data_IF_637534469751
#
_entry.id   IF_637534469751
#
_cell.length_a   1.000
_cell.length_b   1.000
_cell.length_c   1.000
_cell.angle_alpha   90.00
_cell.angle_beta   90.00
_cell.angle_gamma   90.00
#
_symmetry.space_group_name_H-M   'P 1'
#
loop_
_entity.id
_entity.type
_entity.pdbx_description
1 polymer ?
#
# COMPACT_ATOMS: atom_id res chain seq x y z
N UNK A 1 -8.03 -20.14 39.95
CA UNK A 1 -8.00 -21.05 39.16
C UNK A 1 -7.32 -21.98 39.55
N UNK A 2 -8.19 -23.29 39.38
CA UNK A 2 -8.34 -24.81 39.91
C UNK A 2 -6.79 -25.24 39.92
N UNK A 3 -6.60 -25.53 40.97
CA UNK A 3 -4.91 -26.48 41.38
C UNK A 3 -4.80 -27.47 40.64
N UNK A 4 -6.21 -28.36 40.68
CA UNK A 4 -5.59 -29.27 39.61
C UNK A 4 -5.65 -29.02 38.02
N UNK A 5 -5.64 -27.76 37.73
CA UNK A 5 -5.40 -27.33 36.47
C UNK A 5 -4.15 -26.83 36.49
N UNK A 6 -3.69 -26.00 37.54
CA UNK A 6 -1.66 -26.09 37.46
C UNK A 6 -1.57 -27.71 37.23
N UNK A 7 -1.22 -28.56 38.46
CA UNK A 7 -0.88 -29.25 38.26
C UNK A 7 -0.95 -30.45 36.86
N UNK A 8 -2.20 -30.20 35.99
CA UNK A 8 -2.10 -30.96 34.95
C UNK A 8 -1.27 -30.13 33.69
N UNK A 9 -1.04 -28.50 33.87
CA UNK A 9 -0.25 -28.10 33.46
C UNK A 9 1.50 -28.64 33.72
N UNK A 10 1.13 -28.52 35.06
CA UNK A 10 3.16 -28.68 35.31
C UNK A 10 3.33 -30.37 34.70
N UNK A 11 2.69 -31.07 34.51
CA UNK A 11 2.84 -32.50 34.22
C UNK A 11 3.18 -32.35 32.23
N UNK A 12 1.68 -31.63 32.05
CA UNK A 12 2.60 -31.47 30.48
C UNK A 12 3.86 -30.60 30.29
N UNK A 13 4.00 -29.98 30.94
CA UNK A 13 5.71 -29.01 30.83
C UNK A 13 6.56 -29.67 31.12
N UNK A 14 6.75 -30.93 32.13
CA UNK A 14 7.62 -31.96 32.64
C UNK A 14 7.54 -32.69 31.40
N UNK A 15 6.43 -33.03 30.73
CA UNK A 15 6.61 -34.25 30.01
C UNK A 15 6.87 -33.21 28.42
N UNK A 16 6.91 -32.38 27.91
CA UNK A 16 7.09 -31.50 27.20
C UNK A 16 9.32 -31.47 27.14
N UNK A 17 9.43 -30.68 28.31
CA UNK A 17 10.42 -30.54 28.79
C UNK A 17 11.54 -32.32 28.69
N UNK A 18 11.24 -32.73 29.21
CA UNK A 18 11.64 -33.90 29.48
C UNK A 18 11.91 -34.66 27.29
N UNK A 19 10.80 -34.63 26.67
CA UNK A 19 11.00 -34.99 25.10
C UNK A 19 12.06 -34.16 24.89
N UNK A 20 11.98 -32.59 25.12
CA UNK A 20 13.41 -31.61 24.32
C UNK A 20 14.54 -32.13 24.78
N UNK A 21 14.10 -32.50 26.32
CA UNK A 21 15.98 -32.47 26.51
C UNK A 21 16.59 -34.38 26.36
N UNK A 22 15.62 -35.19 25.50
CA UNK A 22 15.94 -36.48 24.88
C UNK A 22 16.87 -35.89 23.40
N UNK A 23 16.21 -35.10 22.74
CA UNK A 23 16.61 -34.48 21.65
C UNK A 23 17.89 -33.25 21.56
N UNK A 24 19.11 -33.70 21.87
CA UNK A 24 20.33 -33.13 22.74
C UNK A 24 21.11 -32.04 21.79
N UNK A 25 20.58 -33.01 20.61
CA UNK A 25 21.23 -32.77 18.95
C UNK A 25 20.34 -31.56 18.72
N UNK A 26 19.22 -31.49 18.85
CA UNK A 26 18.05 -30.39 18.43
C UNK A 26 18.59 -28.88 18.90
N UNK A 27 18.50 -29.12 20.75
CA UNK A 27 18.60 -28.30 21.74
C UNK A 27 20.33 -27.13 21.39
N UNK A 28 21.14 -28.11 21.13
CA UNK A 28 22.91 -27.58 20.85
C UNK A 28 22.58 -27.02 19.08
N UNK A 29 21.72 -27.15 17.95
CA UNK A 29 21.21 -26.62 17.21
C UNK A 29 20.44 -25.31 17.31
N UNK A 30 19.69 -25.53 18.22
CA UNK A 30 18.56 -24.34 18.43
C UNK A 30 19.59 -23.17 19.17
N UNK A 31 20.64 -23.58 19.75
CA UNK A 31 21.58 -22.60 20.68
C UNK A 31 22.45 -21.94 19.76
N UNK A 32 23.06 -22.52 19.18
CA UNK A 32 24.15 -22.11 17.75
C UNK A 32 23.23 -21.02 16.76
N UNK A 33 22.13 -21.56 16.24
CA UNK A 33 21.12 -20.85 15.40
C UNK A 33 20.67 -19.66 16.16
N UNK A 34 20.75 -19.53 16.96
CA UNK A 34 19.84 -18.11 18.07
C UNK A 34 21.16 -17.32 18.59
N UNK A 35 22.27 -17.52 18.78
CA UNK A 35 23.60 -17.02 19.22
C UNK A 35 24.38 -16.84 17.83
N UNK A 36 24.11 -17.47 16.94
CA UNK A 36 24.30 -16.80 15.13
C UNK A 36 23.46 -15.40 14.83
N UNK A 37 22.10 -15.28 14.72
CA UNK A 37 21.68 -14.91 14.82
C UNK A 37 21.47 -13.52 15.86
N UNK A 38 21.69 -13.17 16.91
CA UNK A 38 22.04 -12.65 17.90
C UNK A 38 23.69 -11.88 17.62
N UNK A 39 25.01 -12.75 17.32
CA UNK A 39 25.68 -12.49 16.59
C UNK A 39 25.91 -11.52 15.42
N UNK A 40 24.84 -12.26 14.48
CA UNK A 40 24.27 -11.03 13.32
C UNK A 40 24.12 -9.70 13.45
N UNK A 41 23.09 -9.85 14.88
CA UNK A 41 22.42 -8.55 15.04
C UNK A 41 23.44 -7.17 15.70
N UNK A 42 23.78 -7.93 16.41
CA UNK A 42 25.39 -6.92 16.67
C UNK A 42 26.64 -6.58 15.92
N UNK A 43 26.78 -7.53 15.11
CA UNK A 43 27.64 -7.33 14.37
C UNK A 43 27.36 -6.26 13.14
N UNK A 44 25.96 -6.32 13.02
CA UNK A 44 25.31 -5.30 11.78
C UNK A 44 25.36 -3.80 13.03
N UNK A 45 25.15 -4.19 14.03
CA UNK A 45 25.01 -2.92 14.86
C UNK A 45 26.02 -2.16 15.01
N UNK A 46 27.17 -3.01 14.87
CA UNK A 46 28.93 -2.46 15.47
C UNK A 46 29.61 -1.88 13.89
N UNK A 47 28.57 -2.56 12.75
CA UNK A 47 29.54 -2.32 11.55
C UNK A 47 28.71 -1.08 10.97
N UNK A 48 27.46 -0.90 11.41
CA UNK A 48 26.31 0.03 10.55
C UNK A 48 26.70 1.54 11.17
N UNK A 49 27.13 2.87 10.24
CA UNK A 49 27.47 3.89 10.57
C UNK A 49 26.24 4.67 10.24
N UNK A 50 26.33 5.42 11.23
CA UNK A 50 25.32 6.39 11.58
C UNK A 50 25.51 8.08 10.92
N UNK A 51 24.90 7.98 9.61
CA UNK A 51 24.93 9.28 9.19
C UNK A 51 24.02 10.59 9.25
N UNK A 52 24.55 11.59 9.23
CA UNK A 52 23.82 12.69 9.75
C UNK A 52 23.13 13.28 7.94
N UNK A 53 22.10 13.57 7.64
CA UNK A 53 21.18 14.07 6.33
C UNK A 53 20.14 14.76 6.23
N UNK A 54 20.45 15.70 5.51
CA UNK A 54 20.44 17.20 5.31
C UNK A 54 20.84 18.39 5.98
N UNK A 55 20.13 19.49 6.56
CA UNK A 55 18.55 19.34 6.23
C UNK A 55 18.26 20.08 4.88
N UNK A 56 17.23 19.45 4.25
CA UNK A 56 17.04 20.15 3.40
C UNK A 56 15.87 21.33 3.00
N UNK A 57 16.06 22.19 1.80
CA UNK A 57 15.36 23.49 1.36
C UNK A 57 15.05 22.95 -0.37
N UNK A 58 13.61 23.45 0.04
CA UNK A 58 12.60 22.98 -1.27
C UNK A 58 12.18 24.67 -2.21
N UNK A 59 12.54 24.53 -3.38
CA UNK A 59 12.56 26.62 -3.58
C UNK A 59 11.03 26.37 -4.04
N UNK A 60 10.44 27.51 -4.19
CA UNK A 60 8.66 27.17 -4.79
C UNK A 60 8.78 26.60 -6.52
N UNK A 61 7.63 26.08 -6.64
CA UNK A 61 6.94 25.83 -7.52
C UNK A 61 6.27 25.47 -8.42
N UNK A 62 6.06 26.88 -9.37
CA UNK A 62 4.92 27.23 -10.34
C UNK A 62 3.81 26.33 -10.62
N UNK A 63 2.61 26.55 -10.73
CA UNK A 63 1.73 25.95 -10.78
C UNK A 63 1.55 25.90 -12.12
N UNK A 64 1.38 27.05 -12.71
CA UNK A 64 0.72 27.21 -14.57
C UNK A 64 1.88 26.14 -15.58
N UNK A 65 2.74 25.86 -15.28
CA UNK A 65 3.59 24.73 -16.24
C UNK A 65 3.14 23.82 -16.62
N UNK A 66 3.00 23.59 -18.19
CA UNK A 66 2.67 22.59 -18.67
C UNK A 66 3.58 21.19 -18.61
N UNK A 67 3.55 19.89 -18.29
CA UNK A 67 4.28 18.99 -18.18
C UNK A 67 5.18 19.18 -19.48
N UNK A 68 6.15 18.38 -19.54
CA UNK A 68 7.38 18.22 -20.73
C UNK A 68 6.89 17.54 -21.15
N UNK A 69 6.48 16.17 -21.01
CA UNK A 69 5.98 15.25 -21.96
C UNK A 69 4.98 15.73 -22.97
N UNK A 70 4.21 17.00 -22.75
CA UNK A 70 3.09 17.37 -23.90
C UNK A 70 3.72 17.64 -24.88
N UNK A 71 5.41 18.13 -24.87
CA UNK A 71 5.69 18.44 -26.06
C UNK A 71 6.29 17.23 -27.17
N UNK A 72 5.77 15.98 -26.48
CA UNK A 72 6.05 14.94 -27.77
C UNK A 72 4.05 14.53 -27.79
N UNK A 73 3.81 14.54 -29.68
CA UNK A 73 2.50 14.41 -29.02
C UNK A 73 2.10 12.75 -28.91
N UNK A 74 0.91 12.17 -28.62
CA UNK A 74 0.54 10.86 -28.32
C UNK A 74 0.40 10.18 -29.67
N UNK A 75 0.98 9.07 -30.11
CA UNK A 75 1.19 7.88 -31.31
C UNK A 75 -0.17 8.20 -32.26
N UNK A 76 -1.31 8.99 -32.09
CA UNK A 76 -2.15 8.91 -32.20
C UNK A 76 -2.96 10.18 -31.82
N UNK A 77 -3.10 11.02 -32.84
CA UNK A 77 -4.21 12.14 -32.74
C UNK A 77 -3.54 13.15 -31.86
N UNK A 78 -4.51 13.98 -31.05
CA UNK A 78 -3.85 15.00 -30.14
C UNK A 78 -4.42 14.81 -28.96
N UNK A 79 -3.62 15.64 -27.71
CA UNK A 79 -4.30 15.10 -26.60
C UNK A 79 -5.41 15.61 -26.32
N UNK A 80 -6.25 14.51 -25.29
CA UNK A 80 -7.57 15.02 -25.33
C UNK A 80 -8.04 15.33 -23.59
N UNK A 81 -9.02 16.40 -23.20
CA UNK A 81 -9.69 16.73 -22.34
C UNK A 81 -10.73 15.92 -22.19
N UNK A 82 -10.88 14.99 -21.18
CA UNK A 82 -12.20 14.50 -21.39
C UNK A 82 -13.43 15.13 -19.97
N UNK A 83 -14.56 15.30 -20.23
CA UNK A 83 -15.42 15.84 -19.06
C UNK A 83 -16.57 15.03 -19.23
N UNK A 84 -17.11 14.99 -17.77
CA UNK A 84 -18.69 14.25 -17.68
C UNK A 84 -19.50 15.11 -16.44
N UNK A 85 -20.23 15.84 -16.33
CA UNK A 85 -21.01 15.20 -17.77
C UNK A 85 -21.32 16.13 -19.44
N UNK A 86 -21.88 15.34 -20.24
CA UNK A 86 -21.48 15.92 -21.64
C UNK A 86 -23.17 16.50 -22.03
N UNK A 87 -24.06 16.31 -20.81
CA UNK A 87 -25.64 17.27 -21.40
C UNK A 87 -25.31 18.20 -21.09
N UNK A 88 -23.91 18.75 -20.19
CA UNK A 88 -24.43 20.21 -19.39
C UNK A 88 -23.64 21.30 -20.44
N UNK A 89 -24.03 21.95 -21.00
CA UNK A 89 -23.43 23.21 -21.94
C UNK A 89 -22.74 24.07 -21.17
N UNK A 90 -22.74 24.17 -19.83
CA UNK A 90 -21.98 24.99 -18.74
C UNK A 90 -20.48 24.35 -18.93
N UNK A 91 -20.74 22.79 -18.51
CA UNK A 91 -19.48 22.16 -18.06
C UNK A 91 -18.62 22.23 -19.57
N UNK A 92 -19.29 22.04 -20.91
CA UNK A 92 -18.41 22.09 -21.96
C UNK A 92 -17.56 23.71 -22.00
N UNK A 93 -18.64 24.53 -21.98
CA UNK A 93 -18.08 26.02 -21.80
C UNK A 93 -16.93 26.11 -20.85
N UNK A 94 -16.58 25.64 -19.77
CA UNK A 94 -15.81 25.82 -18.65
C UNK A 94 -14.64 24.93 -19.13
N UNK A 95 -14.28 23.93 -19.56
CA UNK A 95 -13.52 22.99 -19.97
C UNK A 95 -12.66 23.50 -21.35
N UNK A 96 -13.63 24.07 -22.24
CA UNK A 96 -13.41 24.92 -23.45
C UNK A 96 -12.40 25.84 -22.72
N UNK A 97 -13.22 26.75 -21.61
CA UNK A 97 -12.22 27.84 -21.42
C UNK A 97 -11.07 27.42 -20.67
N UNK A 98 -10.88 26.02 -19.53
CA UNK A 98 -9.61 25.64 -19.66
C UNK A 98 -8.74 25.41 -20.90
N UNK A 99 -8.71 24.72 -21.56
CA UNK A 99 -8.79 24.47 -23.11
C UNK A 99 -7.79 25.89 -23.34
N UNK A 100 -8.23 27.15 -23.79
CA UNK A 100 -7.87 28.23 -24.22
C UNK A 100 -6.82 28.94 -23.41
N UNK A 101 -6.93 28.64 -21.79
CA UNK A 101 -6.33 29.45 -20.71
C UNK A 101 -5.16 28.67 -20.95
N UNK A 102 -4.30 27.24 -20.98
CA UNK A 102 -3.88 26.53 -20.95
C UNK A 102 -2.76 26.61 -22.16
N UNK A 103 -3.19 27.47 -23.16
CA UNK A 103 -2.54 28.08 -24.55
C UNK A 103 -2.00 26.40 -25.26
N UNK A 104 -2.80 25.35 -25.24
CA UNK A 104 -2.46 24.40 -25.84
C UNK A 104 -3.60 23.61 -26.78
N UNK A 105 -3.29 22.82 -28.21
CA UNK A 105 -4.10 22.63 -28.43
C UNK A 105 -5.27 21.16 -28.22
N UNK A 106 -5.75 21.37 -27.20
CA UNK A 106 -6.00 19.75 -26.34
C UNK A 106 -7.75 19.46 -27.23
N UNK A 107 -8.29 18.61 -27.61
CA UNK A 107 -9.25 18.12 -28.15
C UNK A 107 -10.27 18.15 -26.85
N UNK A 108 -11.46 18.60 -26.72
CA UNK A 108 -12.06 18.18 -25.89
C UNK A 108 -13.40 17.08 -25.74
N UNK A 109 -13.69 16.24 -25.26
CA UNK A 109 -14.58 15.58 -25.90
C UNK A 109 -15.49 15.17 -24.31
N UNK A 110 -16.69 15.04 -24.67
CA UNK A 110 -17.74 14.93 -23.53
C UNK A 110 -18.14 13.15 -23.61
N UNK A 111 -18.38 13.00 -22.49
CA UNK A 111 -19.15 11.92 -22.07
C UNK A 111 -20.67 12.19 -21.37
N UNK A 112 -21.15 11.08 -21.75
CA UNK A 112 -22.44 10.81 -20.46
C UNK A 112 -22.84 10.89 -19.35
N UNK A 113 -21.88 9.75 -18.89
CA UNK A 113 -21.58 8.66 -17.97
C UNK A 113 -20.44 8.96 -17.54
N UNK A 114 -19.28 8.52 -16.63
CA UNK A 114 -18.63 7.61 -16.24
C UNK A 114 -18.23 6.27 -16.53
N UNK A 115 -18.91 6.04 -16.65
CA UNK A 115 -19.02 4.14 -17.02
C UNK A 115 -18.56 4.48 -18.77
N UNK A 116 -19.61 5.03 -19.50
CA UNK A 116 -19.13 5.75 -20.85
C UNK A 116 -17.20 6.11 -21.27
N UNK A 117 -17.21 7.36 -20.30
CA UNK A 117 -15.70 7.72 -20.29
C UNK A 117 -14.71 6.07 -19.85
N UNK A 118 -15.02 5.37 -19.20
CA UNK A 118 -14.24 4.29 -18.39
C UNK A 118 -14.22 3.18 -19.85
N UNK A 119 -15.25 3.28 -20.58
CA UNK A 119 -15.48 2.38 -21.73
C UNK A 119 -14.74 2.49 -23.12
N UNK A 120 -14.57 3.98 -22.75
CA UNK A 120 -13.61 4.89 -23.87
C UNK A 120 -11.99 4.16 -23.52
N UNK A 121 -11.83 4.73 -22.49
CA UNK A 121 -10.50 4.56 -22.18
C UNK A 121 -9.75 2.84 -22.06
N UNK A 122 -10.68 1.90 -22.28
CA UNK A 122 -10.42 0.30 -22.17
C UNK A 122 -10.40 0.08 -23.28
N UNK A 123 -10.78 0.82 -24.35
CA UNK A 123 -10.50 0.41 -25.53
C UNK A 123 -8.73 1.11 -26.16
N UNK A 124 -7.98 -0.06 -26.99
CA UNK A 124 -6.95 -0.01 -26.70
C UNK A 124 -6.69 1.20 -27.44
N UNK A 125 -5.25 1.83 -26.84
CA UNK A 125 -4.75 3.32 -27.48
C UNK A 125 -5.74 4.38 -26.82
N UNK A 126 -6.39 4.71 -26.35
CA UNK A 126 -7.62 5.83 -25.92
C UNK A 126 -6.59 6.07 -24.47
N UNK A 127 -6.43 5.27 -23.60
CA UNK A 127 -5.56 5.72 -22.70
C UNK A 127 -4.57 6.54 -22.49
N UNK A 128 -3.77 6.16 -23.44
CA UNK A 128 -2.51 7.79 -23.97
C UNK A 128 -2.80 8.68 -24.59
N UNK A 129 -3.76 8.78 -24.70
CA UNK A 129 -4.11 10.52 -25.65
C UNK A 129 -4.74 11.44 -24.79
N UNK A 130 -5.75 10.57 -23.32
CA UNK A 130 -6.25 11.41 -22.44
C UNK A 130 -5.52 11.52 -21.50
N UNK A 131 -5.26 13.42 -21.33
CA UNK A 131 -4.39 13.70 -20.55
C UNK A 131 -5.31 13.72 -19.03
N UNK A 132 -6.54 13.93 -18.69
CA UNK A 132 -7.50 14.05 -18.12
C UNK A 132 -9.06 13.81 -18.43
N UNK A 133 -9.44 13.46 -17.16
CA UNK A 133 -11.48 13.65 -17.49
C UNK A 133 -11.70 14.37 -16.29
N UNK A 134 -12.42 15.57 -16.42
CA UNK A 134 -12.86 16.54 -15.27
C UNK A 134 -14.37 15.82 -15.09
N UNK A 135 -14.68 15.29 -13.96
CA UNK A 135 -15.91 14.61 -13.60
C UNK A 135 -15.98 15.71 -12.77
N UNK A 136 -17.65 16.18 -12.75
CA UNK A 136 -18.27 17.24 -12.06
C UNK A 136 -19.51 16.35 -11.08
N UNK A 137 -19.70 16.14 -9.61
CA UNK A 137 -20.41 15.70 -9.02
C UNK A 137 -21.84 16.55 -8.62
N UNK A 138 -22.10 16.33 -10.14
CA UNK A 138 -23.94 17.63 -9.94
C UNK A 138 -24.48 16.74 -11.00
N UNK A 139 -25.72 16.27 -10.28
CA UNK A 139 -26.89 16.26 -11.29
C UNK A 139 -27.70 17.40 -11.72
N UNK A 140 -27.09 17.67 -13.75
CA UNK A 140 -28.21 18.29 -14.32
C UNK A 140 -29.36 18.20 -14.92
N UNK A 141 -30.52 18.69 -14.09
CA UNK A 141 -31.76 18.34 -14.97
C UNK A 141 -31.98 18.78 -16.56
N UNK A 142 -31.69 20.33 -16.63
CA UNK A 142 -31.57 20.47 -18.18
C UNK A 142 -29.99 20.97 -18.61
N UNK A 143 -30.10 21.13 -19.64
CA UNK A 143 -28.69 21.22 -20.43
C UNK A 143 -27.84 22.87 -19.84
N UNK A 144 -28.89 23.54 -19.85
CA UNK A 144 -28.97 24.84 -19.49
C UNK A 144 -28.37 25.29 -17.63
N UNK A 145 -28.98 23.99 -16.64
CA UNK A 145 -28.85 24.29 -15.63
C UNK A 145 -27.36 24.92 -14.86
N UNK A 146 -27.24 26.02 -14.35
CA UNK A 146 -26.02 26.48 -13.90
C UNK A 146 -25.74 25.47 -12.64
N UNK A 147 -24.30 26.48 -12.81
CA UNK A 147 -23.21 25.28 -11.74
C UNK A 147 -23.83 25.74 -10.62
N UNK A 148 -23.67 25.34 -9.71
CA UNK A 148 -23.42 25.46 -8.31
C UNK A 148 -22.20 26.38 -7.41
N UNK A 149 -22.12 27.25 -6.53
CA UNK A 149 -20.96 27.79 -6.15
C UNK A 149 -20.18 26.86 -5.13
N UNK A 150 -21.03 25.94 -4.57
CA UNK A 150 -19.81 24.95 -4.14
C UNK A 150 -19.95 23.68 -4.95
N UNK A 151 -18.75 23.74 -6.12
CA UNK A 151 -18.74 22.58 -6.79
C UNK A 151 -18.05 21.31 -6.20
N UNK A 152 -18.16 20.26 -6.36
CA UNK A 152 -17.70 19.19 -6.37
C UNK A 152 -17.21 18.87 -7.83
N UNK A 153 -15.71 18.14 -7.87
CA UNK A 153 -15.38 17.61 -8.75
C UNK A 153 -14.12 17.05 -8.52
N UNK A 154 -13.84 16.09 -9.39
CA UNK A 154 -12.73 14.95 -9.25
C UNK A 154 -12.14 14.79 -10.73
N UNK A 155 -10.57 14.93 -10.71
CA UNK A 155 -9.67 14.27 -11.82
C UNK A 155 -9.44 12.79 -11.72
N UNK A 156 -9.80 12.83 -13.46
CA UNK A 156 -9.23 10.82 -13.28
C UNK A 156 -7.81 11.26 -14.19
N UNK A 157 -6.52 10.87 -13.98
CA UNK A 157 -5.83 10.78 -14.91
C UNK A 157 -5.09 9.27 -14.95
N UNK A 158 -4.58 9.44 -16.24
CA UNK A 158 -4.25 8.04 -16.20
C UNK A 158 -3.17 7.20 -15.12
N UNK A 159 -3.62 5.81 -15.37
CA UNK A 159 -3.32 5.17 -14.11
C UNK A 159 -1.59 5.02 -14.34
N UNK A 160 -1.08 5.27 -15.11
CA UNK A 160 0.46 4.75 -15.26
C UNK A 160 1.20 6.51 -15.55
N UNK A 161 2.03 6.67 -14.92
CA UNK A 161 2.62 8.07 -15.02
C UNK A 161 3.81 7.91 -16.63
N UNK A 162 3.33 8.93 -16.81
CA UNK A 162 4.18 9.47 -18.42
C UNK A 162 5.14 10.10 -18.27
N UNK A 163 5.30 10.83 -17.08
CA UNK A 163 7.01 11.33 -16.81
C UNK A 163 7.65 9.92 -16.41
N UNK A 164 8.91 9.77 -17.62
CA UNK A 164 9.52 8.69 -17.04
C UNK A 164 11.26 8.86 -17.99
N UNK A 165 11.83 9.02 -16.76
CA UNK A 165 13.78 8.90 -16.84
C UNK A 165 13.86 7.99 -15.97
N UNK A 166 13.09 6.79 -15.81
CA UNK A 166 13.72 5.57 -14.87
C UNK A 166 13.82 4.45 -15.75
N UNK A 167 14.37 3.79 -15.63
CA UNK A 167 14.97 2.24 -15.98
C UNK A 167 14.65 1.40 -15.35
N UNK A 168 13.58 1.70 -14.70
CA UNK A 168 13.06 0.19 -13.71
C UNK A 168 11.67 0.26 -14.12
N UNK A 169 10.53 -0.47 -14.77
CA UNK A 169 9.46 -1.02 -14.77
C UNK A 169 8.64 -0.81 -13.19
N UNK A 170 8.42 0.06 -12.89
CA UNK A 170 7.82 0.23 -11.61
C UNK A 170 6.26 0.63 -12.32
N UNK A 171 5.41 -0.40 -12.09
CA UNK A 171 3.77 -0.28 -12.00
C UNK A 171 3.15 0.76 -11.23
N UNK A 172 3.79 1.56 -10.53
CA UNK A 172 3.58 2.76 -9.36
C UNK A 172 2.47 3.30 -10.11
N UNK A 173 0.91 2.86 -9.68
CA UNK A 173 0.10 3.61 -9.52
C UNK A 173 0.08 5.15 -8.68
N UNK A 174 -0.93 6.01 -8.64
CA UNK A 174 -1.42 7.31 -7.68
C UNK A 174 -1.20 7.00 -6.11
N UNK A 175 -2.02 5.24 -6.19
CA UNK A 175 -1.80 4.86 -4.72
C UNK A 175 -2.92 6.03 -3.75
N UNK A 176 -3.69 6.30 -4.32
CA UNK A 176 -4.79 7.56 -3.74
C UNK A 176 -5.54 6.70 -2.60
N UNK A 177 -5.55 5.41 -2.52
CA UNK A 177 -6.22 4.48 -1.45
C UNK A 177 -5.74 4.86 0.25
N UNK A 178 -4.18 5.24 0.03
CA UNK A 178 -3.53 5.84 1.56
C UNK A 178 -3.23 6.74 1.72
N UNK A 179 -3.21 7.47 2.64
CA UNK A 179 -3.20 8.90 2.77
C UNK A 179 -1.68 8.99 3.27
N UNK A 180 -0.95 8.04 3.77
CA UNK A 180 0.17 7.80 4.08
C UNK A 180 0.77 5.94 3.31
N UNK A 181 2.40 6.00 2.79
CA UNK A 181 3.10 4.86 2.72
C UNK A 181 2.60 3.84 3.95
N UNK A 182 2.49 2.50 4.09
CA UNK A 182 2.51 1.38 4.74
C UNK A 182 3.54 1.32 5.67
N UNK A 183 4.94 1.74 5.13
CA UNK A 183 6.08 1.45 5.54
C UNK A 183 6.46 3.04 5.51
N UNK A 184 7.06 3.74 6.39
CA UNK A 184 7.61 5.32 6.12
C UNK A 184 8.76 4.69 6.37
N UNK A 185 9.24 6.03 4.92
CA UNK A 185 10.79 6.71 4.61
C UNK A 185 11.67 6.74 6.18
N UNK A 186 12.81 6.67 6.23
CA UNK A 186 13.91 7.07 7.69
C UNK A 186 13.69 8.63 7.09
N UNK A 187 13.59 9.28 6.19
CA UNK A 187 13.63 10.68 5.60
C UNK A 187 12.68 11.12 4.96
N UNK A 188 13.03 12.21 4.26
CA UNK A 188 12.02 13.17 3.33
C UNK A 188 11.47 12.00 2.06
N UNK A 189 10.93 11.57 1.70
CA UNK A 189 10.17 11.23 0.74
C UNK A 189 10.51 12.12 -0.82
N UNK A 190 11.87 11.19 -1.50
CA UNK A 190 12.28 11.82 -2.55
C UNK A 190 12.80 12.97 -2.11
N UNK A 191 14.21 13.20 -1.67
CA UNK A 191 15.13 13.98 -0.80
C UNK A 191 15.14 14.78 -2.19
N UNK A 192 15.72 14.45 -3.45
CA UNK A 192 16.51 15.26 -4.88
C UNK A 192 14.98 15.88 -5.08
N UNK A 193 14.31 15.95 -4.81
CA UNK A 193 12.84 16.32 -5.59
C UNK A 193 12.34 17.82 -5.27
N UNK A 194 12.62 18.21 -6.05
CA UNK A 194 11.82 20.04 -4.89
C UNK A 194 10.08 19.83 -5.72
N UNK A 195 9.76 19.11 -6.51
CA UNK A 195 8.56 18.90 -6.95
C UNK A 195 7.82 17.84 -6.08
N UNK A 196 8.58 16.75 -5.57
CA UNK A 196 7.63 15.77 -4.54
C UNK A 196 8.08 14.48 -5.06
N UNK A 197 8.45 14.38 -6.14
CA UNK A 197 8.52 13.21 -7.26
C UNK A 197 7.67 12.72 -7.15
N UNK A 198 7.74 10.92 -7.05
CA UNK A 198 6.57 10.36 -7.34
C UNK A 198 6.00 10.02 -5.93
N UNK A 199 3.87 10.08 -6.43
CA UNK A 199 3.73 10.07 -7.65
C UNK A 199 3.60 11.17 -8.98
N UNK A 200 4.38 12.04 -8.58
CA UNK A 200 4.22 13.38 -9.56
C UNK A 200 3.35 14.26 -10.17
N UNK A 201 3.11 14.48 -8.77
CA UNK A 201 1.52 15.76 -8.95
C UNK A 201 2.24 16.89 -9.95
N UNK A 202 3.00 17.25 -9.95
CA UNK A 202 3.33 18.47 -10.38
C UNK A 202 3.67 18.15 -11.94
N UNK A 203 4.87 17.19 -12.18
CA UNK A 203 5.37 16.38 -13.30
C UNK A 203 4.62 16.00 -13.95
N UNK A 204 3.47 14.93 -13.61
CA UNK A 204 2.18 14.66 -14.20
C UNK A 204 0.94 15.55 -15.02
N UNK A 205 1.32 16.80 -14.26
CA UNK A 205 0.49 17.92 -14.11
C UNK A 205 -1.01 17.78 -13.76
N UNK A 206 -0.94 17.64 -12.90
CA UNK A 206 -2.37 17.45 -11.55
C UNK A 206 -2.48 18.58 -11.68
N UNK A 207 -1.92 19.29 -10.79
CA UNK A 207 -1.80 20.17 -10.17
C UNK A 207 -2.21 21.50 -11.23
N UNK A 208 -1.90 21.79 -12.10
CA UNK A 208 -2.00 22.56 -13.42
C UNK A 208 -3.34 22.63 -14.35
N UNK A 209 -4.09 21.12 -14.17
CA UNK A 209 -5.15 20.86 -14.52
C UNK A 209 -6.29 21.21 -13.68
N UNK A 210 -5.75 20.92 -12.12
CA UNK A 210 -6.41 21.42 -11.15
C UNK A 210 -6.77 23.21 -10.86
N UNK A 211 -5.07 23.90 -11.29
CA UNK A 211 -5.32 25.28 -11.13
C UNK A 211 -6.22 25.75 -12.25
N UNK A 212 -6.45 25.38 -13.21
CA UNK A 212 -6.68 25.88 -14.81
C UNK A 212 -8.20 25.56 -14.26
N UNK A 213 -8.96 24.20 -14.08
CA UNK A 213 -10.28 24.37 -13.72
C UNK A 213 -10.65 25.04 -12.94
N UNK A 214 -10.38 25.20 -11.62
CA UNK A 214 -10.51 25.99 -10.70
C UNK A 214 -11.04 27.62 -11.08
N UNK A 215 -9.49 27.97 -11.69
CA UNK A 215 -9.62 29.72 -12.43
C UNK A 215 -10.64 29.58 -13.59
N UNK A 216 -10.87 28.46 -14.02
CA UNK A 216 -12.14 28.48 -15.03
C UNK A 216 -13.48 28.53 -14.38
N UNK A 217 -13.50 27.74 -13.29
CA UNK A 217 -15.17 27.76 -12.56
C UNK A 217 -15.18 29.36 -11.84
N UNK A 218 -13.63 29.70 -11.58
CA UNK A 218 -14.09 31.36 -10.78
C UNK A 218 -14.65 32.32 -12.11
N UNK A 219 -13.80 32.28 -13.35
CA UNK A 219 -14.24 33.10 -14.70
C UNK A 219 -15.96 32.90 -14.97
N UNK A 220 -16.29 31.83 -14.55
CA UNK A 220 -17.75 31.11 -15.01
C UNK A 220 -18.57 31.92 -14.21
N UNK A 221 -18.52 32.12 -12.88
CA UNK A 221 -19.35 32.37 -11.99
C UNK A 221 -18.90 34.19 -11.28
N UNK A 222 -17.66 34.75 -12.10
CA UNK A 222 -17.89 35.85 -12.00
C UNK A 222 -16.56 36.68 -12.82
N UNK A 223 -16.69 36.75 -14.50
CA UNK A 223 -15.44 37.04 -15.20
C UNK A 223 -14.89 38.27 -14.71
N UNK A 224 -15.39 39.49 -14.46
CA UNK A 224 -14.55 40.78 -14.04
C UNK A 224 -13.80 40.87 -13.07
N UNK A 225 -14.25 40.10 -11.41
CA UNK A 225 -13.64 40.18 -10.51
C UNK A 225 -12.46 39.10 -10.79
N UNK A 226 -12.96 37.81 -11.08
CA UNK A 226 -11.78 36.42 -11.27
C UNK A 226 -10.56 37.27 -12.26
N UNK A 227 -10.85 38.19 -13.03
CA UNK A 227 -9.68 38.77 -14.48
C UNK A 227 -8.86 40.07 -13.50
N UNK A 228 -9.54 40.54 -12.72
CA UNK A 228 -8.97 41.20 -11.54
C UNK A 228 -8.10 40.38 -10.54
N UNK A 229 -8.57 39.44 -10.10
CA UNK A 229 -7.80 38.74 -9.20
C UNK A 229 -6.40 37.87 -9.92
N UNK A 230 -6.68 37.59 -10.95
CA UNK A 230 -5.38 36.66 -11.37
C UNK A 230 -3.96 37.68 -12.19
N UNK A 231 -4.56 38.90 -12.17
CA UNK A 231 -3.08 39.80 -12.28
C UNK A 231 -2.76 40.28 -10.90
N UNK A 232 -3.51 40.00 -9.97
CA UNK A 232 -2.54 40.24 -8.60
C UNK A 232 -2.21 39.32 -7.82
N UNK A 233 -2.71 38.39 -8.30
CA UNK A 233 -2.15 37.15 -7.17
C UNK A 233 -1.43 35.82 -8.50
N UNK A 234 -0.50 35.25 -7.63
CA UNK A 234 0.40 34.43 -7.96
C UNK A 234 0.35 33.20 -7.02
N UNK A 235 0.26 32.20 -7.72
CA UNK A 235 -0.01 31.05 -7.09
C UNK A 235 1.58 29.82 -6.92
N UNK A 236 1.51 29.39 -5.71
CA UNK A 236 3.08 28.68 -5.93
C UNK A 236 2.61 27.48 -5.07
N UNK A 237 3.61 26.03 -5.09
CA UNK A 237 3.70 25.53 -4.54
C UNK A 237 4.97 25.30 -3.71
N UNK A 238 5.28 24.96 -2.56
CA UNK A 238 6.50 25.08 -1.48
C UNK A 238 6.19 23.70 -1.15
N UNK A 239 7.31 22.36 -1.30
CA UNK A 239 7.75 21.55 -0.20
C UNK A 239 7.62 22.26 1.09
N UNK A 240 7.15 21.61 2.07
CA UNK A 240 7.85 21.78 3.78
C UNK A 240 9.29 21.68 3.54
N UNK A 241 10.20 22.16 4.37
CA UNK A 241 11.67 22.25 4.67
C UNK A 241 11.23 20.38 5.66
N UNK A 242 12.77 20.06 5.55
CA UNK A 242 12.92 18.63 5.99
C UNK A 242 14.30 18.82 6.97
N UNK A 243 14.33 18.71 8.47
CA UNK A 243 15.46 19.02 9.06
C UNK A 243 16.26 17.66 8.75
N UNK A 244 17.59 18.38 9.57
CA UNK A 244 18.19 17.28 9.60
C UNK A 244 18.53 16.07 10.67
N UNK A 245 18.19 15.44 10.00
CA UNK A 245 18.56 13.67 10.85
C UNK A 245 19.25 12.98 11.02
N UNK A 246 19.21 11.83 11.76
CA UNK A 246 20.41 10.32 12.08
C UNK A 246 19.61 9.54 10.93
N UNK A 247 20.27 9.29 9.81
CA UNK A 247 19.91 7.78 9.23
C UNK A 247 21.04 6.71 9.50
N UNK A 248 19.76 5.55 9.98
CA UNK A 248 20.56 4.73 10.67
C UNK A 248 19.89 3.65 10.22
N UNK A 249 20.48 2.71 9.10
CA UNK A 249 20.16 1.31 8.32
C UNK A 249 19.71 0.21 9.33
N UNK A 250 20.42 0.27 10.58
CA UNK A 250 19.91 -0.80 11.77
C UNK A 250 18.64 -0.97 11.83
N UNK A 251 17.62 -0.15 11.92
CA UNK A 251 16.26 -0.35 11.84
C UNK A 251 15.77 -1.49 10.83
N UNK A 252 15.82 -1.33 9.73
CA UNK A 252 15.33 -1.37 8.47
C UNK A 252 15.48 -2.71 8.67
N UNK A 253 16.71 -2.79 8.60
CA UNK A 253 17.57 -4.29 8.45
C UNK A 253 17.02 -5.08 9.81
N UNK A 254 16.76 -4.58 10.95
CA UNK A 254 16.12 -5.37 12.31
C UNK A 254 14.94 -5.48 11.61
N UNK A 255 13.75 -4.82 11.40
CA UNK A 255 12.43 -4.85 11.12
C UNK A 255 12.32 -6.11 9.74
N UNK A 256 13.52 -6.37 8.76
CA UNK A 256 13.08 -7.75 7.79
C UNK A 256 13.80 -8.39 8.27
N UNK A 257 14.75 -8.61 9.34
CA UNK A 257 15.50 -9.23 9.71
C UNK A 257 15.16 -10.55 10.99
N UNK A 258 14.12 -9.60 11.44
CA UNK A 258 13.35 -10.44 13.04
C UNK A 258 12.61 -11.29 12.33
N UNK A 259 11.69 -11.01 11.66
CA UNK A 259 10.71 -12.93 11.27
C UNK A 259 11.19 -13.76 10.64
N UNK A 260 12.39 -13.54 10.07
CA UNK A 260 13.20 -14.54 9.62
C UNK A 260 14.09 -15.34 10.80
N UNK A 261 14.04 -14.69 11.68
CA UNK A 261 14.86 -15.39 13.19
C UNK A 261 13.21 -15.74 13.48
N UNK A 262 12.55 -15.26 13.95
CA UNK A 262 11.21 -16.13 13.97
C UNK A 262 11.12 -17.37 13.71
N UNK A 263 10.79 -17.37 12.46
CA UNK A 263 10.59 -18.31 11.33
C UNK A 263 11.46 -19.67 11.39
N UNK A 264 13.17 -18.95 11.72
CA UNK A 264 14.22 -20.53 11.96
C UNK A 264 13.78 -20.66 13.32
N UNK A 265 13.33 -20.56 14.82
CA UNK A 265 13.37 -20.60 15.36
C UNK A 265 12.26 -21.85 15.45
N UNK A 266 11.12 -21.00 15.47
CA UNK A 266 9.89 -22.07 14.85
C UNK A 266 10.11 -23.29 14.17
N UNK A 267 10.13 -23.20 13.07
CA UNK A 267 10.81 -24.35 12.33
C UNK A 267 11.58 -25.34 12.99
N UNK A 268 12.71 -25.03 13.43
CA UNK A 268 13.40 -26.29 14.36
C UNK A 268 12.52 -27.15 15.63
N UNK A 269 11.97 -26.18 16.33
CA UNK A 269 10.97 -26.47 17.25
C UNK A 269 9.75 -27.05 16.34
N UNK A 270 9.14 -27.04 15.26
CA UNK A 270 7.98 -27.67 14.44
C UNK A 270 8.68 -29.45 13.74
N UNK A 271 10.02 -28.99 13.43
CA UNK A 271 10.39 -30.20 12.89
C UNK A 271 10.72 -31.49 13.90
N UNK A 272 10.98 -30.88 15.12
CA UNK A 272 10.95 -31.65 15.92
C UNK A 272 9.79 -32.58 16.59
N UNK A 273 9.18 -31.52 16.77
CA UNK A 273 7.68 -32.11 17.39
C UNK A 273 7.08 -32.70 16.54
N UNK A 274 7.28 -32.84 14.87
CA UNK A 274 6.58 -33.94 14.17
C UNK A 274 7.36 -35.25 13.74
N UNK A 275 8.77 -34.84 14.08
CA UNK A 275 9.38 -36.28 14.21
C UNK A 275 8.62 -37.10 15.70
N UNK A 276 8.83 -36.07 16.65
CA UNK A 276 8.24 -36.89 18.11
C UNK A 276 6.78 -37.80 17.48
N UNK A 277 6.16 -36.80 17.05
CA UNK A 277 4.67 -37.75 16.62
C UNK A 277 5.14 -38.82 15.64
N UNK A 278 5.69 -38.76 14.51
CA UNK A 278 5.71 -39.69 13.52
C UNK A 278 6.46 -40.71 14.21
N UNK A 279 7.25 -40.91 15.24
CA UNK A 279 7.62 -42.09 16.20
C UNK A 279 7.03 -42.39 17.03
N UNK A 280 5.98 -41.83 17.67
CA UNK A 280 5.50 -41.86 18.11
C UNK A 280 3.87 -43.16 17.70
N UNK A 281 3.42 -42.23 16.37
CA UNK A 281 2.61 -42.93 15.44
C UNK A 281 3.19 -44.24 15.10
N UNK A 282 4.40 -44.41 14.67
CA UNK A 282 5.07 -45.59 13.93
C UNK A 282 5.25 -46.37 15.09
N UNK A 283 5.77 -46.72 16.28
CA UNK A 283 6.06 -47.04 17.36
C UNK A 283 4.57 -47.39 17.86
N UNK A 284 3.22 -47.22 17.67
CA UNK A 284 1.95 -46.88 17.73
C UNK A 284 1.70 -46.76 19.31
N UNK A 285 2.65 -45.97 19.86
CA UNK A 285 2.90 -45.81 21.53
C UNK A 285 1.83 -45.20 22.19
N UNK A 286 0.70 -44.55 21.92
CA UNK A 286 -1.19 -44.58 22.41
C UNK A 286 -2.19 -45.56 22.04
N UNK A 287 -1.72 -46.47 20.55
CA UNK A 287 -2.28 -47.72 20.66
C UNK A 287 -1.99 -48.85 21.71
N UNK A 288 -0.72 -49.07 21.93
CA UNK A 288 -0.52 -50.34 23.00
C UNK A 288 -1.05 -50.21 24.35
N UNK A 289 -0.99 -48.66 24.77
CA UNK A 289 -1.63 -48.94 26.18
C UNK A 289 -3.46 -48.50 26.33
N UNK A 290 -3.73 -47.86 25.10
CA UNK A 290 -4.83 -47.49 24.76
C UNK A 290 -5.92 -49.24 24.49
N UNK A 291 -4.83 -50.39 23.92
CA UNK A 291 -5.29 -51.63 23.87
C UNK A 291 -5.39 -52.17 25.18
N UNK A 292 -4.52 -52.25 26.02
CA UNK A 292 -3.93 -52.92 26.69
C UNK A 292 -5.29 -52.44 28.03
N UNK A 293 -5.68 -50.75 28.09
CA UNK A 293 -6.58 -50.47 28.63
C UNK A 293 -8.05 -50.76 27.97
N UNK A 294 -8.15 -51.21 26.93
CA UNK A 294 -9.15 -51.80 26.28
C UNK A 294 -9.25 -53.14 26.77
N UNK A 295 -8.53 -54.02 27.43
CA UNK A 295 -8.22 -55.34 27.06
C UNK A 295 -8.88 -55.18 28.97
N UNK A 296 -8.03 -54.19 29.88
CA UNK A 296 -8.40 -54.23 31.11
C UNK A 296 -9.64 -53.77 31.56
N UNK A 297 -10.32 -53.66 30.65
CA UNK A 297 -11.63 -53.19 30.75
C UNK A 297 -12.75 -54.04 30.26
N UNK A 298 -12.13 -54.68 29.42
CA UNK A 298 -13.27 -56.29 28.72
C UNK A 298 -12.83 -57.26 29.73
N UNK A 299 -11.45 -57.31 30.20
CA UNK A 299 -11.69 -58.79 31.76
C UNK A 299 -12.36 -58.38 32.70
N UNK A 300 -12.38 -57.16 33.00
CA UNK A 300 -13.20 -56.33 34.38
C UNK A 300 -14.75 -56.06 34.27
N UNK A 301 -15.17 -56.18 32.38
CA UNK A 301 -16.20 -56.27 32.29
C UNK A 301 -17.19 -57.88 32.31
N UNK A 302 -16.25 -58.65 31.34
CA UNK A 302 -16.44 -60.45 31.84
C UNK A 302 -16.49 -60.39 32.92
N UNK A 303 -15.59 -60.00 34.15
CA UNK A 303 -15.53 -60.72 35.63
C UNK A 303 -17.16 -59.85 36.06
N UNK A 304 -17.64 -58.97 35.43
CA UNK A 304 -18.89 -58.12 36.00
C UNK A 304 -20.32 -59.25 35.36
N UNK A 305 -19.86 -59.99 34.22
CA UNK A 305 -20.77 -60.79 33.81
C UNK A 305 -21.39 -61.75 34.01
N UNK A 306 -19.88 -62.39 34.62
CA UNK A 306 -19.68 -63.68 35.44
C UNK A 306 -20.06 -63.97 36.92
N UNK A 307 -20.01 -62.69 37.14
CA UNK A 307 -20.63 -62.54 39.07
C UNK A 307 -22.41 -62.46 38.67
N UNK A 308 -22.63 -61.52 37.76
CA UNK A 308 -24.32 -61.46 38.32
C UNK A 308 -24.98 -62.57 37.13
N UNK A 309 -24.40 -63.93 36.52
CA UNK A 309 -24.79 -65.35 36.35
C UNK A 309 -24.65 -66.17 37.43
N UNK A 310 -23.88 -65.70 38.50
CA UNK A 310 -23.80 -66.57 40.20
C UNK A 310 -24.82 -65.89 40.99
N UNK A 311 -25.84 -64.97 40.55
CA UNK A 311 -26.76 -64.70 41.67
C UNK A 311 -28.06 -64.49 41.49
#
# INVERSE_FOLDING_TARGET
MNLLALNKFMVLLWKNFTLKRRQFIAIVVEIIVTLLFAGILLLTRKIGVISQNGPYYYPFQPVDKLPVFLGKNPPSGLWELAFVPSKSVVVKNIVETVKRDLHYNFEVKGFSSEKDFENYIKQANNSERVMVAFVFDHEFKNSHDPLPLKVKYYLRLSSLQRNRHVNYFRLGSWDTGSLFPRSPSFGPRNPEHADGGDPGYITEGFLVMQHALDKAIMKYHNQAASQKLFRDVQVFVQRFPYPAYYHDSFFPFFGSFIPLVILFIFTTNYLTLIQAIVWEKEHQLKVTPLFLWYIEICEKCWVFQAIEKNC
#
